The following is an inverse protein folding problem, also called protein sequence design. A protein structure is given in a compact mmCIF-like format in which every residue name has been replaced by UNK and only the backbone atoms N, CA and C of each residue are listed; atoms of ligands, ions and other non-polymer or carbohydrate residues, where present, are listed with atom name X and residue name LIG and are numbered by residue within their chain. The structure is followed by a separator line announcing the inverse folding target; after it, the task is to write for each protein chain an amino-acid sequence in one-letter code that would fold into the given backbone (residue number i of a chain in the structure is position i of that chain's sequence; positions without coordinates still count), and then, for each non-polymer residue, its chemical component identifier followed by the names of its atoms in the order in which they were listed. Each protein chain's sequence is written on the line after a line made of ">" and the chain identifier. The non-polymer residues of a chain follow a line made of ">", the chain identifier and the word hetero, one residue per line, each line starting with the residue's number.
data_IF_803906560445
#
_entry.id   IF_803906560445
#
_cell.length_a   1.000
_cell.length_b   1.000
_cell.length_c   1.000
_cell.angle_alpha   90.00
_cell.angle_beta   90.00
_cell.angle_gamma   90.00
#
_symmetry.space_group_name_H-M   'P 1'
#
loop_
_entity.id
_entity.type
_entity.pdbx_description
1 polymer ?
#
# COMPACT_ATOMS: atom_id res chain seq x y z
N UNK A 1 11.36 -12.11 10.08
CA UNK A 1 12.78 -11.10 9.55
C UNK A 1 13.51 -11.48 8.65
N UNK A 2 14.03 -12.93 9.38
CA UNK A 2 14.78 -14.19 8.40
C UNK A 2 14.04 -14.03 7.26
N UNK A 3 12.78 -14.45 6.90
CA UNK A 3 12.18 -14.43 5.98
C UNK A 3 12.21 -13.29 4.76
N UNK A 4 11.85 -12.48 5.16
CA UNK A 4 12.63 -11.04 4.35
C UNK A 4 13.56 -10.89 3.82
N UNK A 5 15.05 -11.09 4.32
CA UNK A 5 16.16 -11.07 3.96
C UNK A 5 16.05 -12.15 3.02
N UNK A 6 15.91 -13.58 3.26
CA UNK A 6 16.30 -14.76 2.39
C UNK A 6 15.42 -14.68 1.42
N UNK A 7 14.34 -13.98 1.43
CA UNK A 7 13.46 -13.77 0.08
C UNK A 7 13.78 -12.90 -0.41
N UNK A 8 13.76 -11.57 -0.15
CA UNK A 8 14.19 -10.34 -0.77
C UNK A 8 15.78 -10.28 -1.64
N UNK A 9 17.07 -11.38 -1.13
CA UNK A 9 17.98 -11.78 -1.44
C UNK A 9 17.61 -12.60 -2.39
N UNK A 10 17.03 -13.92 -1.79
CA UNK A 10 16.94 -14.64 -3.77
C UNK A 10 15.75 -13.76 -4.60
N UNK A 11 14.94 -13.12 -4.53
CA UNK A 11 14.03 -12.55 -5.37
C UNK A 11 14.86 -11.35 -6.21
N UNK A 12 15.87 -10.84 -5.86
CA UNK A 12 16.93 -10.19 -6.18
C UNK A 12 17.84 -10.76 -7.32
N UNK A 13 18.14 -11.62 -6.78
CA UNK A 13 19.29 -12.58 -7.83
C UNK A 13 18.18 -13.26 -8.91
N UNK A 14 16.90 -13.72 -9.03
CA UNK A 14 16.31 -14.40 -9.84
C UNK A 14 15.57 -13.17 -10.47
N UNK A 15 15.54 -12.16 -10.13
CA UNK A 15 14.26 -10.93 -10.85
C UNK A 15 13.97 -11.20 -12.09
N UNK A 16 14.56 -11.23 -12.98
CA UNK A 16 14.49 -11.84 -14.63
C UNK A 16 13.94 -12.94 -14.88
N UNK A 17 13.78 -14.02 -13.88
CA UNK A 17 13.20 -15.14 -14.00
C UNK A 17 11.50 -14.62 -13.43
N UNK A 18 11.72 -14.26 -12.40
CA UNK A 18 10.57 -14.20 -11.89
C UNK A 18 9.46 -13.25 -12.27
N UNK A 19 10.22 -11.69 -12.72
CA UNK A 19 9.35 -10.48 -13.05
C UNK A 19 9.16 -9.97 -14.59
N UNK A 20 10.85 -11.15 -15.51
CA UNK A 20 10.52 -10.40 -16.62
C UNK A 20 10.57 -11.59 -17.70
N UNK A 21 9.77 -12.51 -17.49
CA UNK A 21 9.69 -13.40 -18.07
C UNK A 21 10.95 -14.37 -18.74
N UNK A 22 11.92 -14.19 -18.50
CA UNK A 22 13.60 -14.78 -19.35
C UNK A 22 13.47 -15.99 -18.79
N UNK A 23 13.25 -17.17 -18.64
CA UNK A 23 13.83 -18.45 -17.76
C UNK A 23 13.29 -19.58 -18.66
N UNK A 24 13.33 -20.58 -17.92
CA UNK A 24 12.67 -21.66 -18.31
C UNK A 24 11.38 -21.61 -18.28
N UNK A 25 10.73 -22.22 -19.51
CA UNK A 25 9.23 -22.14 -19.30
C UNK A 25 8.47 -23.26 -18.37
N UNK A 26 7.72 -22.59 -17.24
CA UNK A 26 7.13 -24.16 -16.37
C UNK A 26 6.74 -25.28 -16.68
N UNK A 27 7.02 -26.45 -16.28
CA UNK A 27 5.91 -27.58 -16.90
C UNK A 27 4.71 -27.19 -17.30
N UNK A 28 4.33 -27.74 -18.63
CA UNK A 28 2.99 -27.79 -18.97
C UNK A 28 2.15 -28.52 -18.67
N UNK A 29 2.50 -29.10 -17.93
CA UNK A 29 1.77 -30.13 -16.89
C UNK A 29 0.62 -30.13 -15.94
N UNK A 30 0.81 -28.64 -15.73
CA UNK A 30 -0.56 -27.51 -14.74
C UNK A 30 -0.08 -28.31 -13.81
N UNK A 31 1.43 -28.52 -13.36
CA UNK A 31 2.01 -28.78 -11.69
C UNK A 31 2.28 -27.56 -11.33
N UNK A 32 2.15 -25.98 -11.65
CA UNK A 32 2.52 -25.10 -11.26
C UNK A 32 1.40 -24.14 -11.63
N UNK A 33 0.45 -23.97 -10.38
CA UNK A 33 -0.59 -23.09 -10.66
C UNK A 33 -0.25 -22.09 -9.53
N UNK A 34 -0.02 -22.27 -8.82
CA UNK A 34 0.10 -21.16 -7.60
C UNK A 34 1.57 -20.42 -7.52
N UNK A 35 1.77 -19.21 -7.52
CA UNK A 35 2.42 -18.25 -6.81
C UNK A 35 3.89 -19.16 -5.86
N UNK A 36 3.26 -19.32 -4.81
CA UNK A 36 4.09 -20.24 -3.91
C UNK A 36 4.76 -21.85 -4.77
N UNK A 37 4.06 -22.24 -5.75
CA UNK A 37 4.69 -23.80 -6.31
C UNK A 37 5.44 -22.76 -7.17
N UNK A 38 5.51 -21.74 -8.22
CA UNK A 38 6.20 -21.45 -8.75
C UNK A 38 7.49 -21.13 -8.29
N UNK A 39 7.50 -20.34 -6.95
CA UNK A 39 8.51 -20.28 -6.08
C UNK A 39 9.18 -21.21 -5.53
N UNK A 40 8.69 -21.96 -5.37
CA UNK A 40 9.20 -23.54 -4.87
C UNK A 40 10.19 -24.29 -6.13
N UNK A 41 9.34 -24.12 -7.11
CA UNK A 41 10.39 -24.77 -8.66
C UNK A 41 11.59 -24.11 -8.78
N UNK A 42 11.50 -22.59 -8.55
CA UNK A 42 13.01 -22.16 -8.75
C UNK A 42 13.78 -22.22 -7.94
N UNK A 43 13.51 -22.84 -7.10
CA UNK A 43 14.49 -23.45 -5.62
C UNK A 43 14.45 -22.79 -4.17
N UNK A 44 13.50 -21.79 -4.28
CA UNK A 44 13.33 -21.24 -2.86
C UNK A 44 11.91 -21.68 -1.92
N UNK A 45 12.59 -22.43 -0.72
CA UNK A 45 11.27 -23.26 0.09
C UNK A 45 10.43 -22.49 0.81
N UNK A 46 9.63 -22.05 -0.15
CA UNK A 46 8.27 -20.57 0.39
C UNK A 46 7.86 -21.41 1.68
N UNK A 47 7.17 -22.61 1.68
CA UNK A 47 6.11 -23.30 2.63
C UNK A 47 6.71 -23.35 3.46
N UNK A 48 8.17 -23.49 3.50
CA UNK A 48 8.54 -24.16 5.06
C UNK A 48 9.42 -22.88 5.85
N UNK A 49 8.86 -21.92 5.02
CA UNK A 49 9.03 -20.71 5.79
C UNK A 49 8.48 -20.00 6.74
N UNK A 50 8.82 -18.98 8.05
CA UNK A 50 8.05 -18.83 8.97
C UNK A 50 6.73 -18.00 9.03
N UNK A 51 5.94 -18.45 8.19
CA UNK A 51 4.96 -17.42 8.10
C UNK A 51 3.91 -16.57 9.44
N UNK A 52 4.00 -17.79 10.19
CA UNK A 52 3.50 -16.95 11.31
C UNK A 52 4.39 -15.73 11.67
N UNK A 53 5.47 -15.56 11.86
CA UNK A 53 6.31 -14.52 12.48
C UNK A 53 6.52 -13.57 11.59
N UNK A 54 5.33 -13.93 10.40
CA UNK A 54 5.28 -12.44 9.64
C UNK A 54 4.11 -12.08 9.41
N UNK A 55 2.93 -12.74 9.62
CA UNK A 55 1.97 -12.33 10.30
C UNK A 55 1.52 -11.44 10.98
N UNK A 56 2.31 -11.93 12.19
CA UNK A 56 2.48 -11.16 13.36
C UNK A 56 2.59 -9.32 13.19
N UNK A 57 4.27 -9.37 12.46
CA UNK A 57 5.02 -8.43 11.58
C UNK A 57 3.97 -7.09 10.85
N UNK A 58 2.99 -7.87 10.27
CA UNK A 58 1.83 -7.29 9.24
C UNK A 58 1.43 -6.54 10.36
N UNK A 59 0.63 -7.64 11.43
CA UNK A 59 -0.55 -6.92 12.36
C UNK A 59 -0.12 -5.96 13.29
N UNK A 60 1.69 -5.15 12.90
CA UNK A 60 1.55 -4.16 13.64
C UNK A 60 1.31 -2.94 13.79
N UNK A 61 0.84 -2.43 15.14
CA UNK A 61 0.30 -0.47 14.62
C UNK A 61 0.84 -0.09 14.15
N UNK A 62 2.37 0.01 13.89
CA UNK A 62 3.75 0.67 13.05
C UNK A 62 2.73 0.59 11.45
N UNK A 63 2.38 -0.35 10.75
CA UNK A 63 1.64 -0.30 9.87
C UNK A 63 0.12 0.49 9.71
N UNK A 64 -0.36 0.80 10.94
CA UNK A 64 -1.69 1.40 10.54
C UNK A 64 -1.78 2.82 10.58
N UNK A 65 -0.10 3.31 10.83
CA UNK A 65 -0.24 4.77 10.61
C UNK A 65 0.01 5.14 9.19
N UNK A 66 -0.79 6.24 9.09
CA UNK A 66 -1.07 6.68 7.34
C UNK A 66 -0.19 7.05 6.90
N UNK A 67 0.83 7.80 7.87
CA UNK A 67 2.70 8.10 7.17
C UNK A 67 3.31 7.42 6.81
N UNK A 68 3.16 5.77 7.17
CA UNK A 68 3.87 4.81 6.59
C UNK A 68 3.71 4.79 5.23
N UNK A 69 2.68 5.10 4.55
CA UNK A 69 1.99 4.60 3.45
C UNK A 69 3.06 5.61 2.33
N UNK A 70 2.75 6.95 2.89
CA UNK A 70 3.78 8.23 2.25
C UNK A 70 5.36 7.56 2.10
N UNK A 71 5.47 7.70 3.05
CA UNK A 71 6.74 7.35 3.58
C UNK A 71 7.45 6.21 2.60
N UNK A 72 6.43 5.30 2.26
CA UNK A 72 6.89 4.23 1.10
C UNK A 72 6.41 4.56 -0.11
N UNK A 73 5.68 5.57 -0.54
CA UNK A 73 5.34 5.64 -1.83
C UNK A 73 6.31 6.99 -2.49
N UNK A 74 6.61 7.58 -1.39
CA UNK A 74 7.72 8.59 -2.62
C UNK A 74 9.15 8.73 -2.35
N UNK A 75 9.70 7.65 -1.74
CA UNK A 75 11.36 7.82 -1.76
C UNK A 75 11.67 7.00 -3.21
N UNK A 76 11.13 6.77 -4.22
CA UNK A 76 11.05 5.77 -5.01
C UNK A 76 10.42 4.64 -5.02
N UNK A 77 10.32 3.70 -5.81
CA UNK A 77 9.77 2.24 -5.99
C UNK A 77 10.65 1.42 -6.50
N UNK A 78 10.68 -0.03 -6.28
CA UNK A 78 11.39 -1.02 -6.83
C UNK A 78 13.19 -0.95 -7.11
N UNK A 79 13.52 -1.25 -7.96
CA UNK A 79 15.05 -0.52 -8.25
C UNK A 79 15.09 0.65 -7.83
N UNK A 80 14.42 1.88 -7.65
CA UNK A 80 14.95 3.50 -7.42
C UNK A 80 14.42 3.02 -5.90
N UNK A 81 13.82 2.77 -5.53
CA UNK A 81 13.56 2.63 -3.60
C UNK A 81 15.13 2.73 -2.70
N UNK A 82 15.17 3.35 -2.49
CA UNK A 82 16.50 3.62 -1.15
C UNK A 82 15.77 3.42 0.27
N UNK A 83 17.04 3.00 1.29
CA UNK A 83 16.22 3.34 2.44
C UNK A 83 16.78 1.90 3.21
N UNK A 84 16.76 1.60 4.33
CA UNK A 84 16.71 0.33 5.97
C UNK A 84 15.68 0.71 6.09
N UNK A 85 14.75 0.04 6.64
CA UNK A 85 13.93 -1.04 7.51
C UNK A 85 14.44 -1.32 9.24
N UNK A 86 14.62 -0.91 10.24
CA UNK A 86 14.44 -1.35 11.46
C UNK A 86 13.51 -1.58 12.18
N UNK A 87 13.64 -2.57 12.69
CA UNK A 87 13.58 -3.69 13.74
C UNK A 87 13.77 -4.68 14.68
N UNK A 88 14.08 -3.63 15.53
CA UNK A 88 14.76 -4.00 16.74
C UNK A 88 16.37 -3.88 16.36
N UNK A 89 16.92 -5.23 16.67
CA UNK A 89 18.61 -5.06 16.15
C UNK A 89 18.40 -6.08 15.03
N UNK A 90 17.31 -5.78 14.25
CA UNK A 90 17.46 -6.53 12.61
C UNK A 90 17.15 -5.14 11.72
N UNK A 91 17.92 -5.44 10.67
CA UNK A 91 17.77 -4.48 9.59
C UNK A 91 17.60 -5.05 8.19
N UNK A 92 16.89 -4.43 7.59
CA UNK A 92 16.57 -4.66 5.97
C UNK A 92 16.42 -3.87 4.98
N UNK A 93 17.15 -4.07 3.66
CA UNK A 93 16.70 -2.59 2.83
C UNK A 93 15.45 -3.31 2.20
N UNK A 94 15.34 -2.08 1.70
CA UNK A 94 13.66 -1.43 1.20
C UNK A 94 13.55 -2.07 0.24
N UNK A 95 14.64 -2.66 -0.86
CA UNK A 95 14.02 -3.11 -1.96
C UNK A 95 13.96 -4.72 -1.58
N UNK A 96 14.29 -5.83 -0.56
CA UNK A 96 14.42 -6.63 0.05
C UNK A 96 12.69 -6.59 -0.06
N UNK A 97 12.05 -5.72 0.96
CA UNK A 97 10.53 -6.02 1.52
C UNK A 97 10.03 -5.33 0.28
N UNK A 98 10.07 -4.34 -0.59
CA UNK A 98 9.16 -4.42 -1.94
C UNK A 98 8.92 -5.46 -2.39
N UNK A 99 9.99 -6.40 -2.99
CA UNK A 99 10.08 -7.96 -3.12
C UNK A 99 9.08 -8.81 -2.38
N UNK A 100 9.49 -8.74 -1.40
CA UNK A 100 8.60 -9.07 -0.49
C UNK A 100 7.05 -9.19 -0.56
N UNK A 101 6.73 -7.78 -0.61
CA UNK A 101 5.18 -7.46 -0.30
C UNK A 101 4.75 -7.55 -2.14
N UNK A 102 5.24 -7.53 -2.93
CA UNK A 102 4.83 -7.98 -4.51
C UNK A 102 4.73 -9.66 -4.41
N UNK A 103 4.99 -10.17 -3.06
CA UNK A 103 5.01 -11.70 -3.42
C UNK A 103 3.75 -12.23 -2.81
N UNK A 104 3.60 -11.50 -1.54
CA UNK A 104 2.67 -11.79 -0.73
C UNK A 104 1.16 -10.87 -1.55
N UNK A 105 0.99 -10.20 -2.50
CA UNK A 105 0.05 -9.34 -3.05
C UNK A 105 -0.34 -10.60 -4.33
N UNK A 106 0.57 -11.46 -5.14
CA UNK A 106 0.32 -12.39 -6.01
C UNK A 106 -0.85 -13.16 -5.26
N UNK A 107 0.30 -13.93 -3.96
CA UNK A 107 -0.76 -15.00 -3.35
C UNK A 107 -1.92 -14.25 -2.60
N UNK A 108 -2.21 -13.32 -2.22
CA UNK A 108 -3.81 -12.63 -1.59
C UNK A 108 -4.59 -12.74 -2.70
N UNK A 109 -4.19 -12.34 -4.34
CA UNK A 109 -4.59 -12.55 -5.21
C UNK A 109 -5.28 -14.11 -5.74
N UNK A 110 -4.02 -14.87 -5.33
CA UNK A 110 -4.82 -15.79 -5.87
C UNK A 110 -5.54 -16.55 -4.85
N UNK A 111 -5.28 -16.83 -3.61
CA UNK A 111 -6.23 -17.10 -2.38
C UNK A 111 -7.62 -16.55 -2.42
N UNK A 112 -7.94 -15.28 -2.96
CA UNK A 112 -8.94 -14.60 -3.13
C UNK A 112 -9.46 -14.08 -1.77
N UNK A 113 -8.49 -13.99 -0.40
CA UNK A 113 -8.27 -13.47 0.80
C UNK A 113 -9.29 -12.32 0.76
N UNK A 114 -10.60 -12.32 1.58
CA UNK A 114 -11.19 -11.07 1.43
C UNK A 114 -10.41 -9.25 2.14
N UNK A 115 -10.71 -8.61 1.41
CA UNK A 115 -9.71 -7.21 2.09
C UNK A 115 -10.19 -6.66 3.02
N UNK A 116 -11.35 -6.97 4.04
CA UNK A 116 -11.46 -6.42 5.03
C UNK A 116 -10.96 -7.03 6.04
N UNK A 117 -10.25 -8.45 6.07
CA UNK A 117 -10.04 -9.42 7.03
C UNK A 117 -8.54 -8.87 7.35
N UNK A 118 -7.37 -8.15 5.96
CA UNK A 118 -5.78 -8.07 6.27
C UNK A 118 -5.47 -7.37 7.39
N UNK A 119 -4.35 -7.78 7.78
CA UNK A 119 -3.73 -6.49 8.74
C UNK A 119 -3.03 -5.66 8.14
N UNK A 120 -2.63 -4.42 9.20
CA UNK A 120 -2.45 -2.96 8.94
C UNK A 120 -1.28 -3.29 7.87
N UNK A 121 -0.17 -4.11 7.65
CA UNK A 121 0.43 -3.97 6.96
C UNK A 121 0.23 -4.32 5.43
N UNK A 122 -0.55 -5.29 5.62
CA UNK A 122 -1.34 -5.95 3.85
C UNK A 122 -1.86 -5.02 3.45
N UNK A 123 -2.76 -4.34 4.03
CA UNK A 123 -3.23 -2.85 3.95
C UNK A 123 -2.81 -1.71 3.05
N UNK A 124 -1.35 -1.39 4.07
CA UNK A 124 -0.45 -0.40 3.36
C UNK A 124 -0.12 -1.18 2.19
N UNK A 125 0.40 -1.98 2.37
CA UNK A 125 0.74 -2.72 0.64
C UNK A 125 0.06 -2.65 -0.50
N UNK A 126 -1.57 -3.24 -0.02
CA UNK A 126 -2.37 -3.14 -1.07
C UNK A 126 -2.76 -1.36 -1.87
N UNK A 127 -2.43 -0.57 -1.18
CA UNK A 127 -2.49 0.89 -1.56
C UNK A 127 -1.54 1.20 -2.14
N UNK A 128 0.00 0.81 -1.67
CA UNK A 128 0.72 0.97 -2.27
C UNK A 128 0.76 0.39 -4.03
N UNK A 129 0.29 -0.83 -3.87
CA UNK A 129 0.28 -1.46 -5.11
C UNK A 129 -0.47 -1.24 -6.30
N UNK A 130 -1.74 -0.44 -5.41
CA UNK A 130 -2.74 0.94 -6.65
C UNK A 130 -2.47 1.18 -7.02
N UNK A 131 -1.31 2.19 -5.93
CA UNK A 131 -0.39 3.58 -6.61
C UNK A 131 0.54 3.12 -7.94
N UNK A 132 0.66 1.86 -7.73
CA UNK A 132 1.89 1.28 -8.92
C UNK A 132 1.42 0.77 -10.40
N UNK A 133 -0.31 0.45 -9.98
CA UNK A 133 -0.68 0.14 -11.14
C UNK A 133 -1.48 1.35 -12.36
N UNK A 134 -1.55 2.01 -11.71
CA UNK A 134 -1.56 3.93 -12.20
C UNK A 134 -3.06 4.06 -12.47
N UNK A 135 -4.33 3.55 -11.78
CA UNK A 135 -5.46 3.60 -11.19
C UNK A 135 -4.90 5.57 -10.64
N UNK A 136 -6.26 5.77 -11.16
CA UNK A 136 -6.13 7.77 -11.10
C UNK A 136 -5.74 7.63 -9.79
N UNK A 137 -4.59 7.97 -9.02
CA UNK A 137 -4.16 8.31 -7.64
C UNK A 137 -4.65 9.78 -7.40
N UNK A 138 -6.54 9.77 -7.29
CA UNK A 138 -6.61 11.42 -6.78
C UNK A 138 -6.93 11.16 -5.11
N UNK A 139 -7.38 12.60 -5.05
CA UNK A 139 -7.14 12.18 -2.97
C UNK A 139 -8.30 11.70 -2.81
N UNK A 140 -9.29 11.50 -3.26
CA UNK A 140 -10.55 10.83 -2.86
C UNK A 140 -10.46 9.18 -2.78
N UNK A 141 -9.67 8.71 -3.73
CA UNK A 141 -9.10 7.31 -3.90
C UNK A 141 -8.28 6.99 -2.92
N UNK A 142 -6.99 7.90 -2.73
CA UNK A 142 -6.57 7.60 -1.56
C UNK A 142 -7.07 7.83 -0.33
N UNK A 143 -7.83 8.62 0.20
CA UNK A 143 -8.88 8.26 0.83
C UNK A 143 -9.76 7.51 0.91
N UNK A 144 -9.96 6.66 0.45
CA UNK A 144 -11.03 5.66 0.04
C UNK A 144 -9.83 4.15 0.76
N UNK A 145 -9.28 4.12 0.36
CA UNK A 145 -8.43 3.23 0.23
C UNK A 145 -7.21 3.08 1.62
N UNK A 146 -7.04 4.32 2.40
CA UNK A 146 -6.51 4.55 3.88
C UNK A 146 -7.67 4.70 4.76
N UNK A 147 -8.94 4.69 4.29
CA UNK A 147 -9.88 5.22 5.34
C UNK A 147 -9.53 4.62 6.48
N UNK A 148 -8.81 3.39 6.60
CA UNK A 148 -8.75 2.72 8.01
C UNK A 148 -7.43 2.76 8.52
N UNK A 149 -6.79 3.86 8.11
CA UNK A 149 -5.63 3.75 8.72
C UNK A 149 -5.65 5.06 9.87
N UNK A 150 -4.71 4.88 11.18
CA UNK A 150 -4.83 5.80 12.16
C UNK A 150 -4.25 6.80 11.49
N UNK A 151 -4.17 7.99 12.73
CA UNK A 151 -3.55 9.27 13.04
C UNK A 151 -3.04 10.01 14.27
N UNK A 152 -2.44 10.42 14.79
CA UNK A 152 -2.22 10.95 16.30
C UNK A 152 -2.68 12.54 15.85
N UNK A 153 -2.53 13.08 14.94
CA UNK A 153 -3.06 14.21 14.22
C UNK A 153 -4.51 14.22 13.63
N UNK A 154 -5.53 14.64 13.72
CA UNK A 154 -6.49 14.13 12.90
C UNK A 154 -6.16 14.56 11.21
N UNK A 155 -5.52 15.62 11.21
CA UNK A 155 -5.51 16.17 10.03
C UNK A 155 -4.27 15.47 9.08
N UNK A 156 -3.82 14.50 9.76
CA UNK A 156 -2.69 14.28 8.69
C UNK A 156 -3.13 12.59 8.27
N UNK A 157 -4.39 12.64 8.49
CA UNK A 157 -5.20 11.50 7.71
C UNK A 157 -5.46 12.36 6.00
N UNK A 158 -5.20 13.86 6.21
CA UNK A 158 -5.18 14.00 4.83
C UNK A 158 -4.03 14.43 4.05
N UNK A 159 -3.20 15.14 5.17
CA UNK A 159 -1.62 15.29 4.54
C UNK A 159 -1.08 14.74 4.27
N UNK A 160 -0.94 13.47 4.85
CA UNK A 160 0.01 12.55 4.40
C UNK A 160 -0.34 11.33 3.12
N UNK A 161 -1.53 12.29 2.69
CA UNK A 161 -1.75 11.80 1.02
C UNK A 161 -1.24 12.49 0.25
N UNK A 162 -1.63 14.19 0.45
CA UNK A 162 -1.34 14.79 -0.96
C UNK A 162 -0.04 14.83 -1.84
N UNK A 163 1.24 14.66 -0.66
CA UNK A 163 2.15 14.18 -1.79
C UNK A 163 2.53 13.08 -2.29
N UNK A 164 1.00 12.26 -2.52
CA UNK A 164 1.10 11.07 -3.27
C UNK A 164 0.06 11.22 -4.45
N UNK A 165 -0.57 11.85 -4.11
CA UNK A 165 -1.88 12.05 -4.83
C UNK A 165 -1.68 12.92 -6.16
N UNK A 166 -2.46 13.02 -7.20
CA UNK A 166 -1.73 13.75 -8.56
C UNK A 166 -2.80 15.38 -8.26
N UNK A 167 -3.64 15.17 -7.19
CA UNK A 167 -4.12 16.06 -7.35
C UNK A 167 -3.81 16.76 -6.17
N UNK A 168 -3.09 16.76 -5.42
CA UNK A 168 -2.45 17.17 -4.11
C UNK A 168 -2.30 18.23 -3.60
N UNK A 169 -1.91 19.46 -4.90
CA UNK A 169 -1.55 20.29 -4.91
C UNK A 169 -3.05 21.12 -4.57
N UNK A 170 -4.37 20.44 -4.31
CA UNK A 170 -5.40 20.98 -3.99
C UNK A 170 -5.26 21.54 -2.61
N UNK A 171 -4.35 21.53 -1.28
CA UNK A 171 -4.17 21.72 -0.34
C UNK A 171 -2.82 22.01 0.14
N UNK A 172 -2.70 23.06 1.27
CA UNK A 172 -1.15 23.20 1.45
C UNK A 172 -1.58 22.65 3.14
N UNK A 173 -0.56 21.97 3.40
CA UNK A 173 -0.41 21.65 5.10
C UNK A 173 -0.48 22.68 5.55
N UNK A 174 -1.44 23.01 6.95
CA UNK A 174 -1.21 24.15 7.78
C UNK A 174 -1.54 23.96 8.97
N UNK A 175 -0.48 23.33 9.98
CA UNK A 175 -0.88 22.85 10.76
C UNK A 175 -0.95 24.22 12.14
N UNK A 176 -1.01 25.18 11.84
CA UNK A 176 -1.52 26.78 12.50
C UNK A 176 -3.42 26.33 12.31
N UNK A 177 -3.83 25.94 11.86
CA UNK A 177 -5.01 25.99 11.02
C UNK A 177 -5.82 24.46 12.32
N UNK A 178 -7.07 24.89 12.45
CA UNK A 178 -8.04 23.91 13.71
C UNK A 178 -8.30 22.41 12.58
N UNK A 179 -8.80 21.84 12.48
CA UNK A 179 -8.88 20.06 12.00
C UNK A 179 -10.01 20.73 11.19
N UNK A 180 -11.41 21.48 11.92
CA UNK A 180 -12.43 21.99 10.88
C UNK A 180 -12.13 23.45 9.68
N UNK A 181 -10.98 24.13 10.49
CA UNK A 181 -11.06 24.92 8.99
C UNK A 181 -10.18 24.26 7.42
N UNK A 182 -9.72 23.18 8.11
CA UNK A 182 -8.63 21.96 7.17
C UNK A 182 -9.87 21.46 6.44
N UNK A 183 -10.82 20.87 6.75
CA UNK A 183 -11.63 20.09 6.40
C UNK A 183 -12.78 21.13 5.09
N UNK A 184 -12.99 22.24 5.90
CA UNK A 184 -13.85 23.53 5.33
C UNK A 184 -12.77 23.55 4.07
N UNK A 185 -11.62 23.84 3.70
CA UNK A 185 -10.43 24.50 3.14
C UNK A 185 -10.53 23.29 1.60
N UNK A 186 -10.24 22.10 2.37
CA UNK A 186 -9.96 20.98 2.00
C UNK A 186 -11.73 20.68 0.96
N UNK A 187 -12.88 20.88 0.98
CA UNK A 187 -13.97 20.81 0.54
C UNK A 187 -14.42 22.02 -0.20
N UNK A 188 -14.14 22.85 -0.16
CA UNK A 188 -14.27 24.28 -0.55
C UNK A 188 -13.12 23.63 -1.97
N UNK A 189 -11.60 23.61 -2.32
CA UNK A 189 -10.95 23.45 -3.03
C UNK A 189 -10.93 22.32 -3.86
N UNK A 190 -11.39 21.25 -3.16
CA UNK A 190 -12.42 19.97 -3.79
C UNK A 190 -13.41 20.34 -4.76
N UNK A 191 -14.33 21.47 -4.44
CA UNK A 191 -15.43 21.68 -4.65
C UNK A 191 -14.93 23.07 -5.90
N UNK A 192 -14.29 23.30 -6.20
CA UNK A 192 -14.04 24.54 -6.87
C UNK A 192 -13.02 23.53 -8.01
N UNK A 193 -12.28 22.70 -7.72
CA UNK A 193 -11.53 21.91 -9.01
C UNK A 193 -12.13 21.22 -9.07
N UNK A 194 -13.05 20.26 -8.94
CA UNK A 194 -14.21 18.86 -9.79
C UNK A 194 -15.59 19.52 -10.06
N UNK A 195 -16.27 20.60 -9.47
CA UNK A 195 -17.30 21.80 -10.00
C UNK A 195 -16.82 22.49 -11.34
N UNK A 196 -15.96 22.70 -11.55
CA UNK A 196 -15.71 23.09 -12.61
C UNK A 196 -15.53 21.99 -14.12
N UNK A 197 -15.64 20.84 -13.74
CA UNK A 197 -15.93 19.43 -14.21
C UNK A 197 -17.26 18.87 -14.20
N UNK A 198 -18.11 18.82 -13.21
CA UNK A 198 -19.19 18.87 -13.15
C UNK A 198 -20.53 19.46 -13.24
N UNK A 199 -20.64 20.04 -14.13
CA UNK A 199 -21.80 20.74 -14.65
C UNK A 199 -22.57 19.38 -14.95
N UNK A 200 -22.12 18.55 -14.61
CA UNK A 200 -22.77 17.01 -15.28
C UNK A 200 -23.54 15.99 -14.38
N UNK A 201 -22.92 15.58 -13.42
CA UNK A 201 -23.04 14.95 -11.91
C UNK A 201 -23.15 15.22 -11.09
N UNK A 202 -24.61 15.97 -10.07
CA UNK A 202 -24.66 16.50 -9.03
C UNK A 202 -24.60 14.77 -7.95
N UNK A 203 -23.74 14.54 -7.33
CA UNK A 203 -23.93 13.83 -5.94
C UNK A 203 -22.98 13.38 -4.78
N UNK A 204 -22.32 14.80 -4.46
CA UNK A 204 -20.73 14.46 -3.56
C UNK A 204 -20.81 14.34 -2.31
N UNK A 205 -21.94 15.71 -1.93
CA UNK A 205 -22.28 15.47 -0.33
C UNK A 205 -21.92 14.22 0.29
N UNK A 206 -22.49 13.08 0.37
CA UNK A 206 -22.49 12.30 1.14
C UNK A 206 -21.44 11.24 0.73
N UNK A 207 -20.50 10.92 -0.15
CA UNK A 207 -19.21 10.68 -0.15
C UNK A 207 -18.10 10.74 1.10
N UNK A 208 -18.48 12.32 1.47
CA UNK A 208 -17.29 12.56 2.68
C UNK A 208 -17.54 11.95 4.02
N UNK A 209 -18.67 11.88 4.15
CA UNK A 209 -19.25 11.72 5.12
C UNK A 209 -19.02 10.54 5.57
N UNK A 210 -18.88 8.98 4.97
CA UNK A 210 -18.65 8.18 5.35
C UNK A 210 -16.88 7.77 4.99
N UNK A 211 -16.36 8.21 4.45
CA UNK A 211 -14.96 8.72 4.45
C UNK A 211 -14.27 8.94 5.58
N UNK A 212 -14.91 10.22 5.78
CA UNK A 212 -14.20 10.55 7.51
C UNK A 212 -14.33 10.38 8.41
N UNK A 213 -15.36 9.41 8.82
CA UNK A 213 -15.71 9.29 10.42
C UNK A 213 -15.54 7.88 10.55
N UNK A 214 -14.97 7.09 10.03
CA UNK A 214 -15.16 5.73 10.26
C UNK A 214 -16.05 4.96 11.18
N UNK A 215 -16.38 3.81 10.07
CA UNK A 215 -17.84 2.82 10.88
C UNK A 215 -17.30 2.86 12.19
N UNK A 216 -18.01 4.17 13.30
CA UNK A 216 -18.13 3.59 14.81
C UNK A 216 -18.93 4.60 15.30
N UNK A 217 -20.35 5.00 14.36
CA UNK A 217 -21.53 5.21 15.67
C UNK A 217 -22.60 4.58 14.16
N UNK A 218 -23.96 4.23 14.71
CA UNK A 218 -24.21 3.25 16.16
C UNK A 218 -24.15 1.37 15.27
#
# INVERSE_FOLDING_TARGET
>A
MELIHKLGDWLREHEGKVFKGGGEEPPSDGSIQTTTRFIEWLGFPLRKQNWPALWRFLERSYWARVWITQQFAVPGRFAKASGIFYCGATQFARTQFDCFCVLILLMVIETSMPINVHPPGLAMFQTLAGCISGENRNIDWLLRVTARSKATDPRDKLYALLGMAEDGDILKPDYSASYGQVLISFVSSHIERYHSQECCWATSTDKYRQALLGSGVT
#
